data_IF_920202058738
#
_entry.id   IF_920202058738
#
_cell.length_a   1.000
_cell.length_b   1.000
_cell.length_c   1.000
_cell.angle_alpha   90.00
_cell.angle_beta   90.00
_cell.angle_gamma   90.00
#
_symmetry.space_group_name_H-M   'P 1'
#
loop_
_entity.id
_entity.type
_entity.pdbx_description
1 polymer ?
#
# COMPACT_ATOMS: atom_id res chain seq x y z
N UNK A 1 -24.72 15.28 4.02
CA UNK A 1 -24.11 15.92 4.70
C UNK A 1 -23.09 15.50 4.94
N UNK A 2 -21.60 16.26 4.68
CA UNK A 2 -20.79 15.42 5.05
C UNK A 2 -20.24 15.77 6.48
N UNK A 3 -20.06 14.70 7.47
CA UNK A 3 -20.00 14.98 8.86
C UNK A 3 -18.21 15.77 8.45
N UNK A 4 -17.98 16.89 9.57
CA UNK A 4 -16.93 17.42 9.63
C UNK A 4 -15.86 16.59 10.17
N UNK A 5 -14.62 16.10 9.89
CA UNK A 5 -13.76 15.41 10.40
C UNK A 5 -13.10 16.50 11.42
N UNK A 6 -12.85 15.88 12.62
CA UNK A 6 -12.29 17.03 13.76
C UNK A 6 -10.90 17.36 13.34
N UNK A 7 -10.13 17.25 12.16
CA UNK A 7 -8.94 17.90 11.55
C UNK A 7 -8.95 17.72 10.47
N UNK A 8 -8.54 18.71 9.79
CA UNK A 8 -8.27 19.19 8.42
C UNK A 8 -7.30 18.12 7.28
N UNK A 9 -6.07 17.46 8.31
CA UNK A 9 -5.58 16.45 8.23
C UNK A 9 -6.27 15.13 7.51
N UNK A 10 -7.72 14.85 8.41
CA UNK A 10 -8.24 13.52 8.34
C UNK A 10 -9.16 13.69 6.78
N UNK A 11 -9.11 14.49 6.29
CA UNK A 11 -10.03 14.98 4.79
C UNK A 11 -8.27 14.33 3.88
N UNK A 12 -8.64 13.18 3.28
CA UNK A 12 -7.94 13.40 1.82
C UNK A 12 -8.30 12.40 0.48
N UNK A 13 -7.84 13.22 -0.78
CA UNK A 13 -7.78 12.57 -1.57
C UNK A 13 -6.72 11.17 -1.93
N UNK A 14 -7.23 10.46 -2.38
CA UNK A 14 -7.15 9.29 -3.02
C UNK A 14 -7.07 8.58 -4.11
N UNK A 15 -6.11 8.62 -5.04
CA UNK A 15 -6.30 8.31 -6.47
C UNK A 15 -7.30 6.83 -6.50
N UNK A 16 -7.98 6.46 -7.06
CA UNK A 16 -8.97 5.35 -7.44
C UNK A 16 -8.94 4.26 -7.81
N UNK A 17 -8.30 3.45 -7.88
CA UNK A 17 -7.96 2.28 -8.91
C UNK A 17 -9.18 1.87 -9.18
N UNK A 18 -8.80 1.76 -10.76
CA UNK A 18 -10.62 0.81 -11.27
C UNK A 18 -11.21 -0.33 -10.98
N UNK A 19 -10.28 -0.91 -10.32
CA UNK A 19 -10.59 -2.22 -10.04
C UNK A 19 -11.92 -1.49 -8.27
N UNK A 20 -11.30 -0.40 -7.77
CA UNK A 20 -12.15 -0.08 -6.81
C UNK A 20 -13.45 0.66 -7.06
N UNK A 21 -13.21 1.33 -8.60
CA UNK A 21 -14.38 2.11 -9.18
C UNK A 21 -15.72 1.39 -9.58
N UNK A 22 -15.39 -0.24 -10.66
CA UNK A 22 -15.81 -1.25 -10.43
C UNK A 22 -16.74 -1.72 -9.37
N UNK A 23 -16.13 -1.80 -8.23
CA UNK A 23 -16.64 -2.30 -7.18
C UNK A 23 -17.88 -1.95 -5.95
N UNK A 24 -17.38 -0.61 -6.57
CA UNK A 24 -18.19 0.42 -6.01
C UNK A 24 -19.82 0.52 -6.67
N UNK A 25 -19.39 0.53 -8.41
CA UNK A 25 -20.53 0.72 -9.14
C UNK A 25 -21.80 -0.73 -9.10
N UNK A 26 -20.91 -2.15 -8.77
CA UNK A 26 -21.80 -2.94 -8.20
C UNK A 26 -21.88 -2.93 -7.07
N UNK A 27 -21.46 -1.98 -5.79
CA UNK A 27 -22.39 -1.81 -4.63
C UNK A 27 -23.33 -1.61 -5.04
N UNK A 28 -23.40 -0.04 -6.01
CA UNK A 28 -24.64 0.62 -5.97
C UNK A 28 -25.53 0.17 -6.89
N UNK A 29 -25.33 -0.41 -7.51
CA UNK A 29 -26.41 -1.50 -8.39
C UNK A 29 -26.65 -2.47 -7.43
N UNK A 30 -26.18 -2.90 -6.64
CA UNK A 30 -27.24 -3.94 -5.61
C UNK A 30 -28.07 -2.96 -4.61
N UNK A 31 -27.56 -1.64 -3.93
CA UNK A 31 -28.52 -1.28 -3.19
C UNK A 31 -29.70 -0.50 -3.89
N UNK A 32 -29.15 -0.34 -5.19
CA UNK A 32 -30.80 0.21 -6.43
C UNK A 32 -31.49 -0.93 -5.81
N UNK A 33 -31.06 -2.26 -6.06
CA UNK A 33 -31.87 -3.36 -6.19
C UNK A 33 -33.11 -4.06 -4.80
N UNK A 34 -31.64 -3.62 -3.51
CA UNK A 34 -32.15 -3.59 -2.11
C UNK A 34 -33.25 -3.07 -2.19
N UNK A 35 -33.30 -1.92 -2.64
CA UNK A 35 -33.91 -0.37 -2.23
C UNK A 35 -35.33 -0.34 -2.47
N UNK A 36 -35.60 -1.19 -4.20
CA UNK A 36 -36.84 -1.19 -4.50
C UNK A 36 -37.22 -2.95 -3.98
N UNK A 37 -36.61 -3.68 -3.61
CA UNK A 37 -37.00 -5.06 -3.13
C UNK A 37 -37.82 -4.82 -1.72
N UNK A 38 -36.96 -3.62 -0.86
CA UNK A 38 -37.89 -3.01 0.43
C UNK A 38 -38.86 -2.23 0.09
N UNK A 39 -38.78 -1.45 -0.45
CA UNK A 39 -39.95 -0.52 -0.73
C UNK A 39 -39.72 0.44 0.26
N UNK A 40 -40.76 0.54 1.25
CA UNK A 40 -40.82 1.65 2.35
C UNK A 40 -40.50 1.40 3.64
N UNK A 41 -39.73 0.03 3.76
CA UNK A 41 -38.70 -0.44 4.45
C UNK A 41 -37.71 -0.02 4.52
N UNK A 42 -36.79 0.63 3.26
CA UNK A 42 -35.84 0.74 3.06
C UNK A 42 -35.22 2.52 3.43
N UNK A 43 -34.31 2.52 4.10
CA UNK A 43 -33.78 3.33 4.87
C UNK A 43 -32.48 4.61 4.05
N UNK A 44 -33.44 5.56 3.84
CA UNK A 44 -32.65 6.57 2.81
C UNK A 44 -31.51 7.18 3.17
N UNK A 45 -30.58 6.90 2.77
CA UNK A 45 -29.33 7.12 3.75
C UNK A 45 -28.27 8.13 2.48
N UNK A 46 -27.60 8.58 2.43
CA UNK A 46 -26.21 9.22 1.65
C UNK A 46 -25.15 8.41 1.44
N UNK A 47 -24.87 6.75 1.99
CA UNK A 47 -24.05 5.69 2.12
C UNK A 47 -23.61 5.31 0.86
N UNK A 48 -22.69 5.05 1.21
CA UNK A 48 -21.79 4.31 -0.38
C UNK A 48 -21.85 3.03 0.43
N UNK A 49 -21.42 2.40 1.41
CA UNK A 49 -22.02 1.10 2.15
C UNK A 49 -23.25 1.02 3.20
N UNK A 50 -24.09 0.26 2.79
CA UNK A 50 -25.44 0.07 3.97
C UNK A 50 -25.49 -1.16 3.54
N UNK A 51 -26.17 -1.48 4.97
CA UNK A 51 -27.14 -3.13 4.94
C UNK A 51 -28.03 -3.29 3.79
N UNK A 52 -29.01 -4.19 3.67
CA UNK A 52 -29.91 -4.61 2.74
C UNK A 52 -31.32 -3.67 2.82
N UNK A 53 -31.05 -2.57 4.19
CA UNK A 53 -32.52 -1.79 4.81
C UNK A 53 -31.95 -0.50 4.52
N UNK A 54 -30.55 0.10 3.87
CA UNK A 54 -29.97 1.12 3.84
C UNK A 54 -29.63 1.75 4.68
N UNK A 55 -29.84 1.24 6.12
CA UNK A 55 -29.18 1.31 7.27
C UNK A 55 -27.16 1.33 6.87
N UNK A 56 -26.63 2.04 8.29
CA UNK A 56 -25.18 2.26 8.41
C UNK A 56 -24.77 0.74 8.90
N UNK A 57 -22.89 0.56 8.37
CA UNK A 57 -22.67 -1.33 8.95
C UNK A 57 -22.35 -1.27 10.10
N UNK A 58 -22.86 -1.57 10.81
CA UNK A 58 -22.14 -2.08 12.33
C UNK A 58 -20.84 -2.25 11.90
N UNK A 59 -19.53 -1.95 12.24
CA UNK A 59 -18.55 -2.65 12.34
C UNK A 59 -18.37 -3.58 12.73
N UNK A 60 -19.07 -4.19 14.08
CA UNK A 60 -18.82 -5.65 14.80
C UNK A 60 -19.46 -6.74 13.46
N UNK A 61 -20.21 -6.24 12.99
CA UNK A 61 -20.98 -7.44 11.88
C UNK A 61 -20.45 -7.15 10.76
N UNK A 62 -19.46 -6.28 9.93
CA UNK A 62 -18.30 -5.97 9.03
C UNK A 62 -17.23 -7.04 9.65
N UNK A 63 -16.71 -7.02 10.77
CA UNK A 63 -15.88 -7.98 11.05
C UNK A 63 -16.29 -9.22 11.03
N UNK A 64 -17.32 -9.47 11.57
CA UNK A 64 -17.95 -11.10 11.76
C UNK A 64 -18.09 -11.53 10.31
N UNK A 65 -18.30 -10.86 9.07
CA UNK A 65 -18.90 -11.20 7.95
C UNK A 65 -17.39 -11.26 7.23
N UNK A 66 -16.27 -10.20 7.76
CA UNK A 66 -15.02 -10.42 6.90
C UNK A 66 -14.37 -12.03 7.65
N UNK A 67 -14.53 -12.37 8.56
CA UNK A 67 -14.18 -13.75 9.53
C UNK A 67 -14.49 -14.79 8.60
N UNK A 68 -16.01 -14.24 7.93
CA UNK A 68 -16.76 -15.85 7.44
C UNK A 68 -16.32 -15.92 6.18
N UNK A 69 -16.17 -14.72 5.25
CA UNK A 69 -15.67 -14.91 4.03
C UNK A 69 -14.14 -15.24 3.87
N UNK A 70 -13.15 -14.82 4.87
CA UNK A 70 -11.75 -15.26 5.18
C UNK A 70 -11.87 -16.86 5.72
N UNK A 71 -12.33 -17.60 6.19
CA UNK A 71 -13.06 -18.62 6.24
C UNK A 71 -13.04 -19.49 5.15
N UNK A 72 -14.34 -19.18 4.69
CA UNK A 72 -14.76 -19.88 3.11
C UNK A 72 -13.46 -19.87 2.16
N UNK A 73 -12.34 -18.79 1.92
CA UNK A 73 -11.59 -18.97 1.42
C UNK A 73 -10.59 -19.89 1.48
N UNK A 74 -10.57 -20.44 2.94
CA UNK A 74 -9.26 -21.13 3.17
C UNK A 74 -8.62 -20.42 3.90
N UNK A 75 -8.57 -18.74 4.04
CA UNK A 75 -6.86 -18.35 4.04
C UNK A 75 -6.82 -18.33 5.45
N UNK A 76 -5.79 -17.95 6.50
CA UNK A 76 -5.22 -17.66 7.65
C UNK A 76 -6.21 -16.51 8.45
N UNK A 77 -7.03 -16.63 9.73
CA UNK A 77 -7.66 -15.78 10.03
C UNK A 77 -6.88 -14.29 9.71
N UNK A 78 -7.46 -13.03 9.26
CA UNK A 78 -6.99 -12.12 9.44
C UNK A 78 -7.53 -11.40 9.91
N UNK A 79 -7.86 -10.16 10.47
CA UNK A 79 -9.07 -8.80 10.57
C UNK A 79 -8.76 -8.12 9.71
N UNK A 80 -9.94 -7.46 9.67
CA UNK A 80 -9.83 -6.37 8.73
C UNK A 80 -9.50 -5.35 8.80
N UNK A 81 -8.71 -4.89 9.76
CA UNK A 81 -7.66 -3.87 9.38
C UNK A 81 -6.41 -3.85 9.17
N UNK A 82 -5.69 -5.43 8.84
CA UNK A 82 -4.87 -6.28 7.83
C UNK A 82 -4.89 -6.24 6.38
N UNK A 83 -6.15 -5.80 6.15
CA UNK A 83 -6.36 -4.92 4.65
C UNK A 83 -5.66 -4.02 4.02
N UNK A 84 -5.62 -3.10 5.07
CA UNK A 84 -4.38 -1.86 5.29
C UNK A 84 -3.40 -2.33 5.26
N UNK A 85 -2.57 -3.23 6.14
CA UNK A 85 -1.35 -3.19 6.22
C UNK A 85 -1.17 -3.98 5.08
N UNK A 86 -1.69 -4.71 4.60
CA UNK A 86 -1.62 -5.49 3.17
C UNK A 86 -1.41 -4.23 1.83
N UNK A 87 -2.27 -3.48 1.82
CA UNK A 87 -2.05 -2.63 1.04
C UNK A 87 -0.95 -1.42 0.48
N UNK A 88 -0.08 -0.99 2.47
CA UNK A 88 1.14 -0.73 2.83
C UNK A 88 1.85 -1.47 2.13
N UNK A 89 2.00 -2.67 2.51
CA UNK A 89 3.10 -3.61 1.73
C UNK A 89 3.35 -3.76 0.10
N UNK A 90 2.00 -3.53 -0.29
CA UNK A 90 2.04 -3.90 -1.77
C UNK A 90 2.59 -2.45 -2.43
N UNK A 91 2.26 -1.51 -1.74
CA UNK A 91 2.63 -0.10 -2.04
C UNK A 91 3.70 -0.16 -2.48
N UNK A 92 4.94 -0.55 -0.87
CA UNK A 92 6.30 -0.23 -0.64
C UNK A 92 6.82 -1.25 -1.59
N UNK A 93 6.16 -2.48 -1.71
CA UNK A 93 6.86 -3.87 -3.04
C UNK A 93 6.97 -3.12 -4.47
N UNK A 94 6.20 -2.34 -4.74
CA UNK A 94 5.95 -1.07 -6.14
C UNK A 94 7.10 -0.47 -6.11
N UNK A 95 7.64 -0.19 -5.19
CA UNK A 95 8.47 1.14 -4.95
C UNK A 95 8.37 2.35 -5.02
N UNK A 96 6.63 2.03 -3.92
CA UNK A 96 6.13 3.60 -3.24
C UNK A 96 7.17 4.13 -1.69
N UNK A 97 7.45 5.61 -1.73
CA UNK A 97 8.05 6.10 -1.18
C UNK A 97 7.65 5.77 0.16
N UNK A 98 7.83 5.94 1.34
CA UNK A 98 7.14 6.28 2.59
C UNK A 98 5.95 7.35 3.12
N UNK A 99 6.44 8.35 2.26
CA UNK A 99 5.80 9.79 2.38
C UNK A 99 4.39 9.67 1.79
N UNK A 100 4.48 9.16 0.30
CA UNK A 100 3.70 8.78 -0.51
C UNK A 100 2.43 7.44 0.45
N UNK A 101 3.25 6.66 0.85
CA UNK A 101 2.52 5.55 1.56
C UNK A 101 1.43 6.40 2.74
N UNK A 102 2.09 6.98 3.33
CA UNK A 102 1.36 7.46 4.78
C UNK A 102 0.58 8.52 3.91
N UNK A 103 0.75 9.14 2.96
CA UNK A 103 -0.17 10.52 2.73
C UNK A 103 -1.60 9.20 1.94
N UNK A 104 -1.44 8.55 0.97
CA UNK A 104 -2.85 7.43 0.60
C UNK A 104 -3.28 6.92 1.70
N UNK A 105 -2.44 6.51 2.88
CA UNK A 105 -3.25 5.61 4.26
C UNK A 105 -3.69 6.53 4.90
N UNK A 106 -3.38 7.85 5.08
CA UNK A 106 -3.51 8.81 5.98
C UNK A 106 -3.58 8.01 7.80
N UNK A 107 -2.08 7.86 7.46
CA UNK A 107 -1.62 7.96 9.17
C UNK A 107 -1.16 8.99 9.52
N UNK A 108 -1.74 8.96 10.73
CA UNK A 108 -0.73 10.39 12.04
C UNK A 108 0.20 10.15 12.32
N UNK A 109 0.65 8.74 12.39
CA UNK A 109 2.06 8.40 13.08
C UNK A 109 2.53 7.18 11.92
N UNK A 110 4.12 7.57 12.02
CA UNK A 110 4.99 6.80 11.07
C UNK A 110 5.45 5.51 11.62
N UNK A 111 4.78 5.26 13.18
CA UNK A 111 5.28 3.48 13.57
C UNK A 111 4.64 2.80 13.46
N UNK A 112 3.49 2.77 13.26
CA UNK A 112 2.73 1.46 12.69
C UNK A 112 2.88 1.67 10.66
N UNK A 113 3.65 2.30 10.24
CA UNK A 113 3.90 2.09 8.74
C UNK A 113 5.53 1.44 9.21
N UNK A 114 6.06 1.95 10.32
CA UNK A 114 7.50 1.57 10.48
C UNK A 114 7.66 0.15 10.93
N UNK A 115 7.35 -0.47 11.86
CA UNK A 115 7.18 -1.67 11.98
C UNK A 115 6.59 -2.80 10.99
N UNK A 116 6.06 -2.77 9.62
CA UNK A 116 5.81 -3.29 8.43
C UNK A 116 7.47 -3.24 8.02
N UNK A 117 8.43 -2.07 7.75
CA UNK A 117 9.65 -1.83 7.15
C UNK A 117 10.81 -3.12 7.91
N UNK A 118 10.52 -3.16 8.86
CA UNK A 118 11.90 -3.81 9.84
C UNK A 118 12.33 -5.05 8.99
N UNK A 119 10.99 -5.86 8.72
CA UNK A 119 11.50 -7.22 7.44
C UNK A 119 12.04 -6.81 5.90
N UNK A 120 11.99 -5.68 5.60
CA UNK A 120 11.78 -5.63 4.02
C UNK A 120 13.69 -5.23 3.86
N UNK A 121 14.45 -4.69 4.90
CA UNK A 121 15.32 -4.36 5.01
C UNK A 121 16.34 -4.48 5.01
N UNK A 122 17.01 -5.54 4.21
CA UNK A 122 18.36 -6.24 4.14
C UNK A 122 18.26 -6.12 2.59
N UNK A 123 17.25 -6.98 1.89
CA UNK A 123 17.40 -7.15 0.10
C UNK A 123 17.20 -5.58 -0.20
N UNK A 124 16.61 -4.08 -0.18
CA UNK A 124 16.61 -2.74 -0.09
C UNK A 124 17.89 -2.58 0.15
N UNK A 125 18.16 -2.58 1.40
CA UNK A 125 19.61 -2.14 1.71
C UNK A 125 20.37 -2.77 0.64
N UNK A 126 20.66 -3.99 0.74
CA UNK A 126 21.42 -4.23 -0.57
C UNK A 126 21.54 -3.40 -1.88
N UNK A 127 20.45 -3.45 -2.11
CA UNK A 127 20.25 -2.94 -3.62
C UNK A 127 20.41 -1.21 -3.49
N UNK A 128 20.14 -0.47 -2.47
CA UNK A 128 21.04 0.62 -2.24
C UNK A 128 21.99 0.84 -2.42
N UNK A 129 22.97 -0.34 -1.42
CA UNK A 129 24.38 0.00 -1.11
C UNK A 129 25.07 -0.49 -2.71
N UNK A 130 24.72 -1.12 -3.38
CA UNK A 130 24.59 -1.82 -4.81
C UNK A 130 24.58 -0.11 -5.63
N UNK A 131 24.08 0.58 -5.78
CA UNK A 131 23.71 1.76 -6.44
C UNK A 131 24.60 2.60 -6.39
N UNK A 132 25.18 2.74 -5.00
CA UNK A 132 25.90 3.14 -4.50
C UNK A 132 27.46 3.25 -4.94
N UNK A 133 27.58 1.99 -4.78
CA UNK A 133 29.24 1.50 -5.79
C UNK A 133 28.98 1.12 -6.84
N UNK A 134 28.10 1.55 -7.57
CA UNK A 134 28.03 1.68 -8.84
C UNK A 134 28.27 3.23 -9.38
N UNK A 135 27.53 4.00 -8.82
CA UNK A 135 27.94 5.32 -8.65
C UNK A 135 29.39 5.97 -8.47
N UNK A 136 30.11 5.70 -7.08
CA UNK A 136 31.50 5.59 -7.14
C UNK A 136 32.19 4.95 -8.03
N UNK A 137 31.89 3.83 -8.60
CA UNK A 137 32.94 3.14 -9.57
C UNK A 137 32.84 3.89 -10.95
N UNK A 138 31.95 4.88 -11.29
CA UNK A 138 31.56 5.87 -12.01
C UNK A 138 32.22 6.94 -12.29
N UNK A 139 32.95 7.42 -10.50
CA UNK A 139 33.41 8.52 -10.54
C UNK A 139 35.03 8.46 -10.49
N UNK A 140 35.19 7.35 -10.25
CA UNK A 140 37.00 7.04 -10.30
C UNK A 140 37.14 6.70 -11.65
N UNK A 141 36.60 6.88 -13.04
CA UNK A 141 36.61 7.12 -14.16
C UNK A 141 37.70 7.89 -15.28
N UNK A 142 39.02 8.01 -13.81
CA UNK A 142 39.97 8.88 -14.90
C UNK A 142 41.61 8.39 -13.73
N UNK A 143 41.68 7.28 -15.05
CA UNK A 143 43.11 7.14 -15.50
C UNK A 143 44.21 6.40 -14.36
N UNK A 144 45.25 6.10 -14.85
CA UNK A 144 45.93 6.50 -16.23
C UNK A 144 45.69 5.19 -17.68
N UNK A 145 46.03 6.02 -19.13
CA UNK A 145 46.45 5.21 -20.00
C UNK A 145 47.99 4.43 -19.49
N UNK A 146 48.46 3.79 -20.36
CA UNK A 146 49.59 3.38 -20.77
C UNK A 146 50.78 4.22 -21.07
N UNK A 147 51.99 4.00 -20.66
CA UNK A 147 53.14 4.50 -21.60
C UNK A 147 54.39 3.32 -21.12
N UNK A 148 54.74 2.60 -22.16
CA UNK A 148 55.56 1.59 -22.62
C UNK A 148 56.90 2.46 -22.19
N UNK A 149 57.80 1.24 -21.38
CA UNK A 149 59.53 1.26 -21.90
C UNK A 149 60.21 0.31 -21.43
N UNK A 150 60.52 -0.31 -22.38
CA UNK A 150 61.55 -1.55 -22.34
C UNK A 150 62.97 -1.05 -21.47
N UNK A 151 64.06 -1.45 -20.84
CA UNK A 151 65.18 -1.75 -20.97
C UNK A 151 65.79 -2.51 -19.74
N UNK A 152 66.37 -3.61 -19.92
CA UNK A 152 67.67 -3.61 -19.19
C UNK A 152 67.61 -4.74 -17.76
N UNK A 153 67.95 -6.21 -18.06
CA UNK A 153 68.92 -6.70 -17.32
C UNK A 153 69.53 -6.35 -15.36
N UNK A 154 69.44 -7.19 -14.88
CA UNK A 154 70.46 -8.64 -15.37
C UNK A 154 69.94 -10.00 -14.31
N UNK A 155 70.33 -11.04 -14.15
CA UNK A 155 70.32 -12.15 -13.19
C UNK A 155 70.37 -12.02 -11.89
N UNK A 156 70.13 -12.78 -11.11
CA UNK A 156 70.98 -14.46 -10.47
C UNK A 156 70.18 -15.20 -9.36
N UNK A 157 70.24 -16.46 -9.99
CA UNK A 157 70.76 -17.55 -9.18
C UNK A 157 68.86 -17.55 -8.41
#
# INVERSE_FOLDING_TARGET
MRAATKTARSTRRVPLPAECAIALRACRAQQHTDRLARGDKWTTTDLVFTTRNGTPIEPRNLNRAFETLSRRAGIRQVRFHDLRHTCASLLHEQGADARTIMEVLGHSSIRVTMDVYTFVRLDTQRAAFDRVSDALAGIDGNRPDSDDDSTGAIAAI
#
